data_IF_619263479860
#
_entry.id   IF_619263479860
#
_cell.length_a   1.000
_cell.length_b   1.000
_cell.length_c   1.000
_cell.angle_alpha   90.00
_cell.angle_beta   90.00
_cell.angle_gamma   90.00
#
_symmetry.space_group_name_H-M   'P 1'
#
loop_
_entity.id
_entity.type
_entity.pdbx_description
1 polymer ?
#
# COMPACT_ATOMS: atom_id res chain seq x y z
N UNK A 1 22.66 -97.17 26.20
CA UNK A 1 21.18 -96.55 25.05
C UNK A 1 21.01 -95.52 25.41
N UNK A 2 21.38 -95.32 23.27
CA UNK A 2 21.51 -93.55 23.17
C UNK A 2 22.44 -92.97 22.98
N UNK A 3 23.78 -93.22 22.24
CA UNK A 3 24.19 -92.46 20.87
C UNK A 3 24.87 -91.21 21.49
N UNK A 4 26.13 -91.09 21.36
CA UNK A 4 27.31 -91.03 20.16
C UNK A 4 27.25 -89.83 19.24
N UNK A 5 27.58 -88.54 19.23
CA UNK A 5 28.95 -89.04 18.68
C UNK A 5 29.79 -87.21 18.37
N UNK A 6 31.37 -87.27 18.29
CA UNK A 6 32.32 -86.47 17.62
C UNK A 6 32.21 -84.95 17.57
N UNK A 7 33.40 -84.10 18.10
CA UNK A 7 34.55 -83.51 17.93
C UNK A 7 34.83 -82.94 16.15
N UNK A 8 35.36 -81.53 17.22
CA UNK A 8 36.26 -81.04 15.95
C UNK A 8 37.05 -80.02 16.57
N UNK A 9 38.31 -79.70 16.86
CA UNK A 9 39.43 -78.92 16.94
C UNK A 9 39.28 -77.87 15.11
N UNK A 10 39.62 -76.69 15.06
CA UNK A 10 40.25 -75.79 14.70
C UNK A 10 40.78 -74.85 15.31
N UNK A 11 41.77 -74.52 15.10
CA UNK A 11 42.71 -73.38 15.24
C UNK A 11 42.67 -72.11 14.35
N UNK A 12 42.32 -70.76 14.73
CA UNK A 12 42.77 -69.66 13.48
C UNK A 12 43.44 -68.98 14.37
N UNK A 13 44.75 -68.62 13.76
CA UNK A 13 45.28 -67.08 14.61
C UNK A 13 45.14 -66.73 13.53
N UNK A 14 44.64 -64.91 13.62
CA UNK A 14 44.82 -63.91 13.08
C UNK A 14 45.23 -62.70 13.18
N UNK A 15 46.62 -62.75 12.41
CA UNK A 15 46.79 -60.94 13.11
C UNK A 15 47.04 -59.98 12.02
N UNK A 16 46.58 -58.78 13.01
CA UNK A 16 46.61 -57.50 12.05
C UNK A 16 45.62 -57.05 10.76
N UNK A 17 44.86 -55.67 11.56
CA UNK A 17 45.31 -54.99 10.02
C UNK A 17 44.88 -53.10 11.16
N UNK A 18 45.86 -52.54 11.09
CA UNK A 18 45.20 -51.00 11.74
C UNK A 18 45.12 -50.21 10.41
N UNK A 19 44.19 -49.43 10.55
CA UNK A 19 43.70 -48.52 9.16
C UNK A 19 43.57 -47.17 10.04
N UNK A 20 43.86 -46.32 10.90
CA UNK A 20 43.97 -44.89 9.39
C UNK A 20 42.65 -44.66 9.54
N UNK A 21 41.94 -43.85 9.38
CA UNK A 21 41.09 -42.88 8.87
C UNK A 21 41.15 -41.17 9.82
N UNK A 22 41.42 -40.52 9.27
CA UNK A 22 41.48 -38.88 9.97
C UNK A 22 40.27 -38.15 10.19
N UNK A 23 40.00 -37.31 11.57
CA UNK A 23 39.98 -36.24 11.35
C UNK A 23 39.00 -35.56 10.33
N UNK A 24 37.82 -35.44 11.39
CA UNK A 24 36.65 -34.76 11.48
C UNK A 24 36.61 -33.26 11.41
N UNK A 25 37.36 -32.77 10.20
CA UNK A 25 37.01 -31.17 9.88
C UNK A 25 35.84 -31.16 9.86
N UNK A 26 34.71 -30.05 10.47
CA UNK A 26 33.71 -30.01 9.86
C UNK A 26 33.84 -28.64 8.90
N UNK A 27 33.58 -29.31 7.43
CA UNK A 27 32.75 -28.52 6.53
C UNK A 27 32.25 -26.86 6.70
N UNK A 28 33.32 -26.11 6.72
CA UNK A 28 32.49 -24.65 6.68
C UNK A 28 32.37 -24.21 5.14
N UNK A 29 30.73 -24.72 4.95
CA UNK A 29 30.08 -24.27 3.44
C UNK A 29 28.68 -23.76 4.00
N UNK A 30 28.78 -22.36 2.90
CA UNK A 30 27.51 -22.24 2.45
C UNK A 30 27.01 -20.61 3.70
N UNK A 31 28.05 -19.93 3.62
CA UNK A 31 27.77 -18.34 3.69
C UNK A 31 26.94 -17.84 2.88
N UNK A 32 25.46 -17.78 2.90
CA UNK A 32 24.71 -17.84 1.50
C UNK A 32 24.27 -16.15 0.84
N UNK A 33 25.33 -15.99 0.57
CA UNK A 33 25.28 -14.59 -0.56
C UNK A 33 24.55 -14.38 -1.06
N UNK A 34 22.71 -14.35 -0.43
CA UNK A 34 21.60 -13.50 -0.68
C UNK A 34 22.06 -12.26 -0.79
N UNK A 35 23.21 -11.26 -0.89
CA UNK A 35 23.23 -9.61 -1.84
C UNK A 35 22.92 -10.01 -3.10
N UNK A 36 21.77 -10.33 -3.39
CA UNK A 36 20.63 -10.38 -4.86
C UNK A 36 20.38 -8.77 -4.59
N UNK A 37 20.58 -7.85 -4.82
CA UNK A 37 19.85 -6.99 -5.85
C UNK A 37 18.80 -6.23 -5.49
N UNK A 38 18.90 -5.55 -4.11
CA UNK A 38 17.93 -4.66 -3.49
C UNK A 38 17.34 -3.39 -4.92
N UNK A 39 17.80 -2.97 -5.81
CA UNK A 39 17.67 -1.73 -6.69
C UNK A 39 16.49 -2.37 -7.71
N UNK A 40 16.31 -3.12 -8.11
CA UNK A 40 15.55 -3.46 -9.60
C UNK A 40 13.78 -4.11 -8.85
N UNK A 41 13.97 -4.62 -7.50
CA UNK A 41 12.28 -4.57 -6.99
C UNK A 41 11.34 -3.50 -7.21
N UNK A 42 10.45 -3.31 -7.97
CA UNK A 42 9.59 -2.16 -7.81
C UNK A 42 9.33 -2.13 -6.53
N UNK A 43 9.20 -1.10 -5.53
CA UNK A 43 8.01 -0.81 -4.53
C UNK A 43 6.59 -1.60 -4.70
N UNK A 44 6.71 -2.25 -4.03
CA UNK A 44 4.93 -2.93 -3.15
C UNK A 44 4.26 -1.94 -2.38
N UNK A 45 3.63 -0.75 -2.36
CA UNK A 45 3.50 -0.26 -0.81
C UNK A 45 1.94 -0.61 -0.46
N UNK A 46 1.60 -0.36 0.44
CA UNK A 46 -0.25 -0.33 0.89
C UNK A 46 0.19 0.41 1.87
N UNK A 47 -0.90 1.45 1.62
CA UNK A 47 -0.56 2.45 2.90
C UNK A 47 -2.44 2.47 3.45
N UNK A 48 -2.51 3.10 4.76
CA UNK A 48 -3.54 3.88 5.37
C UNK A 48 -3.54 4.87 5.61
N UNK A 49 -4.02 5.58 4.91
CA UNK A 49 -3.96 7.25 5.94
C UNK A 49 -4.81 7.78 6.57
N UNK A 50 -4.70 7.94 8.11
CA UNK A 50 -5.76 8.76 8.88
C UNK A 50 -5.35 9.83 8.77
N UNK A 51 -6.77 10.99 9.00
CA UNK A 51 -6.36 12.21 8.87
C UNK A 51 -7.30 12.97 8.30
N UNK A 52 -7.66 14.24 8.02
CA UNK A 52 -8.52 15.37 8.40
C UNK A 52 -8.92 15.95 6.74
N UNK A 53 -9.97 16.02 6.71
CA UNK A 53 -10.39 16.08 4.66
C UNK A 53 -11.23 17.57 5.13
N UNK A 54 -10.89 18.25 4.00
CA UNK A 54 -12.06 19.32 3.75
C UNK A 54 -12.29 19.15 2.26
N UNK A 55 -13.37 19.66 1.86
CA UNK A 55 -13.60 20.09 0.59
C UNK A 55 -14.97 21.02 0.57
N UNK A 56 -14.52 21.70 -1.32
CA UNK A 56 -15.18 22.75 -1.37
C UNK A 56 -16.84 22.23 -2.13
N UNK A 57 -17.73 22.70 -1.35
CA UNK A 57 -19.19 22.20 -1.96
C UNK A 57 -19.77 23.41 -2.84
N UNK A 58 -20.08 23.09 -3.84
CA UNK A 58 -21.16 24.16 -4.20
C UNK A 58 -22.58 24.13 -4.61
N UNK A 59 -23.25 24.54 -3.60
CA UNK A 59 -24.65 24.36 -4.32
C UNK A 59 -25.15 25.59 -4.94
N UNK A 60 -26.11 24.64 -6.07
CA UNK A 60 -27.15 25.24 -6.82
C UNK A 60 -28.63 25.80 -5.78
N UNK A 61 -28.96 26.55 -5.70
CA UNK A 61 -30.00 26.97 -5.13
C UNK A 61 -30.99 27.93 -6.40
N UNK A 62 -32.43 27.10 -6.38
CA UNK A 62 -33.53 27.88 -7.34
C UNK A 62 -34.32 28.29 -6.46
N UNK A 63 -35.01 29.51 -6.87
CA UNK A 63 -35.81 29.96 -6.27
C UNK A 63 -36.43 31.29 -7.01
N UNK A 64 -37.70 31.25 -6.15
CA UNK A 64 -38.75 32.71 -6.59
C UNK A 64 -38.35 33.78 -5.46
N UNK A 65 -37.81 35.23 -5.94
CA UNK A 65 -37.56 36.39 -5.28
C UNK A 65 -38.24 37.40 -5.78
N UNK A 66 -38.86 38.00 -5.00
CA UNK A 66 -39.53 39.01 -5.40
C UNK A 66 -38.59 40.57 -5.17
N UNK A 67 -38.99 41.00 -6.56
CA UNK A 67 -38.29 42.15 -7.09
C UNK A 67 -39.06 43.39 -6.88
N UNK A 68 -38.45 44.18 -5.80
CA UNK A 68 -39.21 45.60 -5.22
C UNK A 68 -39.31 46.47 -7.08
N UNK A 69 -38.50 46.60 -7.82
CA UNK A 69 -38.88 47.65 -8.70
C UNK A 69 -39.95 47.08 -9.77
N UNK A 70 -39.92 45.60 -10.14
CA UNK A 70 -41.32 45.25 -11.41
C UNK A 70 -42.23 44.84 -10.36
N UNK A 71 -41.97 45.02 -9.25
CA UNK A 71 -43.26 44.72 -7.97
C UNK A 71 -43.89 42.59 -8.92
N UNK A 72 -42.85 42.17 -9.01
CA UNK A 72 -43.63 40.65 -9.23
C UNK A 72 -42.09 39.72 -8.62
N UNK A 73 -42.55 38.63 -8.59
CA UNK A 73 -41.76 37.25 -7.91
C UNK A 73 -40.83 36.81 -9.38
N UNK A 74 -39.50 37.06 -9.42
CA UNK A 74 -38.62 36.70 -10.41
C UNK A 74 -38.02 35.39 -10.03
N UNK A 75 -37.82 34.26 -11.19
CA UNK A 75 -36.72 33.36 -10.39
C UNK A 75 -34.87 33.99 -10.45
N UNK A 76 -34.99 33.11 -9.58
CA UNK A 76 -33.63 33.46 -9.10
C UNK A 76 -32.36 32.03 -8.75
N UNK A 77 -31.81 32.52 -9.69
CA UNK A 77 -30.20 31.45 -9.01
C UNK A 77 -29.28 31.60 -8.35
N UNK A 78 -28.92 31.18 -7.07
CA UNK A 78 -28.00 31.68 -6.39
C UNK A 78 -27.00 30.28 -6.44
N UNK A 79 -25.79 30.71 -6.62
CA UNK A 79 -24.68 29.64 -5.72
C UNK A 79 -24.55 30.07 -4.78
N UNK A 80 -23.92 29.07 -4.15
CA UNK A 80 -22.97 29.02 -2.70
C UNK A 80 -22.35 27.89 -2.69
N UNK A 81 -21.21 29.04 -2.32
CA UNK A 81 -20.01 28.18 -2.05
C UNK A 81 -20.10 27.64 -0.57
N UNK A 82 -19.51 26.22 -0.09
CA UNK A 82 -19.26 26.13 1.73
C UNK A 82 -18.50 25.24 1.52
N UNK A 83 -17.45 24.94 2.82
CA UNK A 83 -16.39 24.13 3.27
C UNK A 83 -16.86 23.19 3.86
N UNK A 84 -16.47 22.12 3.99
CA UNK A 84 -17.06 20.83 4.37
C UNK A 84 -15.57 20.33 5.41
N UNK A 85 -15.28 19.98 6.68
CA UNK A 85 -14.68 19.12 7.41
C UNK A 85 -14.87 18.17 7.94
N UNK A 86 -14.03 17.01 7.99
CA UNK A 86 -14.36 15.83 8.41
C UNK A 86 -12.95 14.74 9.06
N UNK A 87 -12.86 14.07 9.98
CA UNK A 87 -12.18 13.11 9.85
C UNK A 87 -12.48 11.81 8.74
N UNK A 88 -10.92 11.28 8.16
CA UNK A 88 -11.23 10.36 7.67
C UNK A 88 -10.06 9.68 7.16
N UNK A 89 -10.22 8.44 6.43
CA UNK A 89 -8.83 7.52 6.36
C UNK A 89 -9.14 7.20 4.26
N UNK A 90 -7.79 7.48 4.03
CA UNK A 90 -7.42 7.38 2.67
C UNK A 90 -6.66 6.15 2.47
N UNK A 91 -6.80 5.15 1.10
CA UNK A 91 -5.63 4.07 1.02
C UNK A 91 -5.09 4.07 -0.29
N UNK A 92 -3.51 4.10 -0.31
CA UNK A 92 -2.96 3.87 -1.33
C UNK A 92 -1.81 2.96 -1.38
N UNK A 93 -2.20 2.85 -2.90
CA UNK A 93 -1.32 1.15 -2.96
C UNK A 93 -0.49 1.83 -4.49
N UNK A 94 0.66 1.22 -4.59
CA UNK A 94 1.72 1.60 -5.12
C UNK A 94 2.43 0.37 -5.34
N UNK A 95 2.55 -0.24 -6.88
CA UNK A 95 3.39 -1.22 -7.17
C UNK A 95 4.12 -0.35 -8.85
N UNK A 96 5.31 -0.99 -8.38
CA UNK A 96 6.33 -0.61 -9.24
C UNK A 96 6.53 1.31 -9.45
N UNK A 97 6.07 1.45 -10.72
CA UNK A 97 5.72 2.95 -11.04
C UNK A 97 4.10 3.43 -11.63
N UNK A 98 3.05 2.20 -10.88
CA UNK A 98 1.85 2.77 -10.98
C UNK A 98 1.26 3.19 -9.30
N UNK A 99 0.57 3.78 -9.52
CA UNK A 99 -0.52 3.96 -8.00
C UNK A 99 -1.99 3.91 -7.83
N UNK A 100 -2.74 3.98 -7.00
CA UNK A 100 -4.03 4.22 -6.76
C UNK A 100 -4.17 4.22 -5.55
N UNK A 101 -5.18 5.18 -5.86
CA UNK A 101 -5.85 6.02 -4.52
C UNK A 101 -7.19 5.89 -4.33
N UNK A 102 -7.50 5.75 -2.93
CA UNK A 102 -8.91 5.42 -2.65
C UNK A 102 -9.25 6.00 -1.86
N UNK A 103 -10.57 7.10 -1.86
CA UNK A 103 -11.00 8.21 -1.15
C UNK A 103 -12.38 7.78 -0.91
N UNK A 104 -12.52 8.52 0.35
CA UNK A 104 -14.12 8.09 1.00
C UNK A 104 -15.01 8.72 0.28
N UNK A 105 -16.35 8.02 0.00
CA UNK A 105 -17.90 8.64 -0.69
C UNK A 105 -18.06 10.30 -0.56
N UNK A 106 -17.70 10.44 0.48
CA UNK A 106 -18.00 11.84 0.79
C UNK A 106 -17.24 13.21 0.13
N UNK A 107 -16.14 12.70 0.17
CA UNK A 107 -14.89 13.35 -0.90
C UNK A 107 -15.27 13.35 -2.83
N UNK A 108 -16.09 12.50 -2.84
CA UNK A 108 -16.01 12.27 -4.16
C UNK A 108 -16.86 13.21 -4.62
N UNK A 109 -16.79 13.77 -6.12
CA UNK A 109 -17.88 15.15 -6.48
C UNK A 109 -19.13 13.86 -7.19
N UNK A 110 -20.10 14.60 -7.08
CA UNK A 110 -21.21 14.08 -7.84
C UNK A 110 -20.83 13.70 -9.01
N UNK A 111 -20.51 14.51 -9.93
CA UNK A 111 -20.30 14.83 -11.29
C UNK A 111 -18.25 14.26 -10.72
N UNK A 112 -18.36 12.93 -11.37
CA UNK A 112 -17.02 12.60 -11.15
C UNK A 112 -16.76 11.36 -12.42
N UNK A 113 -15.64 11.04 -12.95
CA UNK A 113 -14.47 10.51 -13.86
C UNK A 113 -15.53 8.91 -13.77
N UNK A 114 -15.58 8.40 -12.41
CA UNK A 114 -15.70 7.33 -12.67
C UNK A 114 -14.54 6.37 -11.75
N UNK A 115 -13.53 6.80 -11.02
CA UNK A 115 -13.04 5.71 -10.34
C UNK A 115 -13.53 4.90 -10.35
N UNK A 116 -12.43 3.55 -10.58
CA UNK A 116 -13.34 2.18 -10.29
C UNK A 116 -13.26 1.84 -8.81
N UNK A 117 -14.24 1.14 -8.49
CA UNK A 117 -14.39 0.76 -7.00
C UNK A 117 -14.00 1.79 -5.88
N UNK A 118 -14.34 3.08 -6.41
CA UNK A 118 -13.69 4.10 -5.49
C UNK A 118 -11.85 4.19 -5.67
N UNK A 119 -11.46 3.47 -6.69
CA UNK A 119 -9.90 4.07 -6.83
C UNK A 119 -9.65 5.02 -8.40
N UNK A 120 -8.76 6.08 -7.79
CA UNK A 120 -8.28 6.41 -8.93
C UNK A 120 -7.04 6.18 -9.19
N UNK A 121 -6.02 5.92 -10.37
CA UNK A 121 -5.38 6.02 -11.21
C UNK A 121 -4.08 7.35 -10.65
N UNK A 122 -3.11 6.92 -10.28
CA UNK A 122 -2.30 8.24 -10.08
C UNK A 122 -1.29 8.84 -11.21
N UNK A 123 -1.79 9.72 -12.06
CA UNK A 123 -1.14 10.28 -13.01
C UNK A 123 -0.16 10.83 -12.81
N UNK A 124 1.12 10.73 -13.27
CA UNK A 124 2.76 11.69 -13.13
C UNK A 124 3.13 11.09 -11.99
N UNK A 125 3.08 10.00 -11.43
CA UNK A 125 4.01 8.98 -9.80
C UNK A 125 5.40 9.28 -10.47
N UNK A 126 6.03 9.92 -9.49
CA UNK A 126 7.22 9.75 -8.83
C UNK A 126 7.34 9.22 -7.54
N UNK A 127 8.16 8.32 -7.36
CA UNK A 127 8.18 7.67 -6.44
C UNK A 127 10.08 7.51 -6.07
N UNK A 128 10.46 8.87 -5.26
CA UNK A 128 11.39 8.82 -4.64
C UNK A 128 12.02 7.96 -3.53
N UNK A 129 12.70 8.21 -2.72
CA UNK A 129 13.38 8.07 -1.61
C UNK A 129 12.94 8.84 -0.75
N UNK A 130 12.83 10.11 -0.83
CA UNK A 130 12.33 10.64 0.72
C UNK A 130 10.77 10.95 0.47
N UNK A 131 10.08 11.24 -0.71
CA UNK A 131 8.96 11.39 -1.13
C UNK A 131 8.21 10.97 -2.10
N UNK A 132 7.09 10.18 -2.27
CA UNK A 132 6.11 10.00 -3.53
C UNK A 132 5.32 11.31 -3.47
N UNK A 133 5.22 11.55 -4.92
CA UNK A 133 4.01 12.43 -5.72
C UNK A 133 3.40 12.04 -6.94
N UNK A 134 2.62 12.92 -6.94
CA UNK A 134 1.41 12.38 -8.17
C UNK A 134 0.62 13.48 -8.12
N UNK A 135 -0.75 12.99 -8.94
CA UNK A 135 -1.81 13.40 -9.44
C UNK A 135 -3.00 12.50 -9.63
N UNK A 136 -3.93 12.66 -9.30
CA UNK A 136 -5.28 11.74 -9.59
C UNK A 136 -6.60 12.74 -9.94
N UNK A 137 -7.46 12.34 -11.01
CA UNK A 137 -8.06 12.95 -12.03
C UNK A 137 -9.47 12.72 -11.02
N UNK A 138 -10.17 13.38 -10.42
CA UNK A 138 -11.41 13.25 -10.02
C UNK A 138 -12.73 13.93 -11.28
N UNK A 139 -12.32 14.74 -11.54
CA UNK A 139 -13.40 15.03 -12.97
C UNK A 139 -12.03 15.67 -13.88
N UNK A 140 -13.09 16.46 -15.01
CA UNK A 140 -12.08 17.50 -15.96
C UNK A 140 -11.54 18.60 -15.28
N UNK A 141 -11.92 19.23 -14.16
CA UNK A 141 -11.75 20.26 -13.74
C UNK A 141 -10.85 20.55 -12.34
N UNK A 142 -11.28 18.75 -11.92
CA UNK A 142 -10.62 18.65 -10.37
C UNK A 142 -9.47 17.63 -10.71
N UNK A 143 -8.57 18.07 -10.55
CA UNK A 143 -7.00 17.19 -10.63
C UNK A 143 -6.34 17.57 -9.22
N UNK A 144 -6.45 17.04 -8.20
CA UNK A 144 -5.62 16.90 -6.91
C UNK A 144 -4.34 16.36 -7.23
N UNK A 145 -3.34 17.32 -6.56
CA UNK A 145 -2.10 16.68 -6.21
C UNK A 145 -2.03 15.63 -5.01
N UNK A 146 -0.87 14.68 -4.73
CA UNK A 146 -0.32 13.90 -3.89
C UNK A 146 0.45 14.10 -3.68
N UNK A 147 1.13 14.17 -2.34
CA UNK A 147 2.40 14.09 -1.75
C UNK A 147 2.66 13.04 -0.52
N UNK A 148 3.34 12.33 -0.69
CA UNK A 148 3.57 11.46 0.93
C UNK A 148 4.97 11.51 0.77
N UNK A 149 5.49 12.49 2.38
CA UNK A 149 6.70 12.25 2.74
C UNK A 149 7.11 11.29 3.62
N UNK A 150 7.91 10.10 2.94
CA UNK A 150 8.48 8.65 3.68
C UNK A 150 8.96 8.62 4.81
N UNK A 151 9.84 9.69 4.91
CA UNK A 151 10.29 10.03 6.36
C UNK A 151 9.97 9.94 7.77
N UNK A 152 8.90 10.78 7.52
CA UNK A 152 7.85 11.08 8.91
C UNK A 152 6.03 10.16 8.30
N UNK A 153 6.19 9.94 7.16
CA UNK A 153 4.91 9.15 6.72
C UNK A 153 3.62 10.19 6.76
N UNK A 154 3.88 11.61 6.47
CA UNK A 154 2.98 12.34 6.30
C UNK A 154 2.66 12.84 5.09
N UNK A 155 0.79 12.46 4.65
CA UNK A 155 0.25 12.50 3.44
C UNK A 155 -0.28 14.08 3.03
N UNK A 156 -0.24 14.48 2.13
CA UNK A 156 -0.72 16.06 1.72
C UNK A 156 -1.69 15.74 0.14
N UNK A 157 -2.97 15.73 0.18
CA UNK A 157 -3.86 16.13 -1.04
C UNK A 157 -4.09 17.50 -0.66
N UNK A 158 -3.79 18.11 -2.20
CA UNK A 158 -4.29 19.52 -2.47
C UNK A 158 -4.79 19.57 -3.86
N UNK A 159 -6.34 20.18 -3.75
CA UNK A 159 -6.50 20.70 -4.84
C UNK A 159 -8.31 20.87 -4.42
N UNK A 160 -9.53 20.69 -5.05
CA UNK A 160 -10.84 21.12 -4.52
C UNK A 160 -11.05 19.81 -3.42
N UNK A 161 -10.88 19.45 -3.42
CA UNK A 161 -10.09 18.10 -1.78
C UNK A 161 -9.09 18.58 -1.52
N UNK A 162 -9.14 18.51 -0.45
CA UNK A 162 -7.59 19.05 1.11
C UNK A 162 -7.74 17.72 1.91
N UNK A 163 -6.67 16.94 1.91
CA UNK A 163 -6.48 15.94 2.86
C UNK A 163 -4.78 16.38 3.36
N UNK A 164 -4.72 16.11 5.04
CA UNK A 164 -3.52 16.11 5.80
C UNK A 164 -3.81 15.39 6.86
N UNK A 165 -2.73 14.41 6.79
CA UNK A 165 -2.68 13.41 7.78
C UNK A 165 -1.17 12.46 7.96
N UNK A 166 -1.56 11.09 8.40
CA UNK A 166 -0.49 9.86 8.72
C UNK A 166 -1.17 8.87 7.57
N UNK A 167 0.59 8.31 7.38
CA UNK A 167 0.02 6.69 6.74
C UNK A 167 0.86 6.00 7.28
N UNK A 168 0.27 4.73 7.12
CA UNK A 168 1.01 3.65 7.79
C UNK A 168 1.02 2.29 6.73
N UNK A 169 1.93 1.38 6.42
CA UNK A 169 2.11 0.84 5.67
C UNK A 169 0.87 -0.19 6.30
N UNK A 170 -0.03 -0.72 5.19
CA UNK A 170 -0.69 -1.84 5.41
C UNK A 170 -0.34 -2.89 4.80
N UNK A 171 0.09 -3.95 6.03
CA UNK A 171 0.70 -5.37 5.59
C UNK A 171 -0.14 -6.08 5.27
N UNK A 172 -1.12 -5.73 5.36
CA UNK A 172 -2.72 -6.80 5.05
C UNK A 172 -2.86 -7.92 5.95
N UNK A 173 -1.99 -7.72 7.19
CA UNK A 173 -2.43 -8.43 8.27
C UNK A 173 -2.98 -8.58 9.67
N UNK A 174 -3.25 -6.85 9.51
CA UNK A 174 -4.86 -7.24 10.89
C UNK A 174 -5.81 -8.37 10.52
N UNK A 175 -5.48 -9.23 11.24
CA UNK A 175 -6.53 -10.24 11.57
C UNK A 175 -7.52 -9.64 12.97
N UNK A 176 -8.78 -9.38 12.92
CA UNK A 176 -9.48 -9.14 13.76
C UNK A 176 -10.14 -10.40 14.24
#
# INVERSE_FOLDING_TARGET
>A
MKTMTLLALVLCAGVVHAQQYERDRPRADSFDDRRGDDRDRGEDLQLVCYGQAEKIVAESRTGYQWNQEKHRYEPKSELTTGKSDFDSALNVSIHDDRGRIRIPRQLIPPMNSGGSDGWWDIEDLIVGHNEIRGRFRLNALNRPTIMIDRRNGTIVVDGMIKFNGRCDQDSGHRRF
#
